data_IF_614643872171
#
_entry.id   IF_614643872171
#
_cell.length_a   1.000
_cell.length_b   1.000
_cell.length_c   1.000
_cell.angle_alpha   90.00
_cell.angle_beta   90.00
_cell.angle_gamma   90.00
#
_symmetry.space_group_name_H-M   'P 1'
#
loop_
_entity.id
_entity.type
_entity.pdbx_description
1 polymer ?
#
# COMPACT_ATOMS: atom_id res chain seq x y z
N UNK A 1 -15.89 -11.30 5.49
CA UNK A 1 -15.74 -12.89 6.01
C UNK A 1 -15.38 -13.85 5.75
N UNK A 2 -16.25 -14.09 4.63
CA UNK A 2 -16.37 -15.93 4.46
C UNK A 2 -15.20 -16.65 3.46
N UNK A 3 -14.50 -15.54 3.05
CA UNK A 3 -13.05 -15.83 2.08
C UNK A 3 -11.73 -15.62 2.96
N UNK A 4 -12.02 -14.93 4.35
CA UNK A 4 -10.78 -14.04 5.04
C UNK A 4 -9.99 -15.44 5.73
N UNK A 5 -10.49 -16.89 5.99
CA UNK A 5 -9.47 -17.74 6.74
C UNK A 5 -8.75 -18.08 5.41
N UNK A 6 -9.49 -18.38 4.03
CA UNK A 6 -8.45 -18.84 3.23
C UNK A 6 -7.63 -17.36 2.11
N UNK A 7 -8.06 -16.73 2.53
CA UNK A 7 -7.10 -15.65 1.95
C UNK A 7 -6.17 -15.05 3.21
N UNK A 8 -6.20 -15.00 4.32
CA UNK A 8 -5.30 -14.94 5.06
C UNK A 8 -3.89 -15.81 5.04
N UNK A 9 -4.85 -17.29 4.79
CA UNK A 9 -3.62 -18.41 4.82
C UNK A 9 -2.80 -18.28 3.39
N UNK A 10 -2.99 -17.85 2.15
CA UNK A 10 -2.48 -17.88 1.03
C UNK A 10 -1.92 -16.61 1.15
N UNK A 11 -2.12 -15.61 1.56
CA UNK A 11 -1.47 -14.23 1.94
C UNK A 11 -0.23 -14.85 2.57
N UNK A 12 -0.13 -15.25 3.58
CA UNK A 12 0.57 -15.86 4.44
C UNK A 12 1.74 -16.39 4.15
N UNK A 13 1.14 -17.41 3.12
CA UNK A 13 2.17 -18.63 2.70
C UNK A 13 3.43 -17.60 1.44
N UNK A 14 2.32 -16.73 0.46
CA UNK A 14 3.25 -16.44 -0.56
C UNK A 14 4.00 -15.33 0.41
N UNK A 15 4.03 -14.77 1.27
CA UNK A 15 4.63 -13.65 1.71
C UNK A 15 6.18 -14.24 2.35
N UNK A 16 5.68 -15.36 3.20
CA UNK A 16 6.84 -16.39 3.31
C UNK A 16 7.49 -17.06 2.46
N UNK A 17 7.56 -17.06 0.94
CA UNK A 17 7.90 -17.63 -0.12
C UNK A 17 8.74 -16.19 -0.55
N UNK A 18 8.78 -15.17 -0.23
CA UNK A 18 9.53 -14.21 -0.25
C UNK A 18 10.94 -14.62 -0.34
N UNK A 19 11.75 -14.31 -1.40
CA UNK A 19 13.64 -13.99 -1.17
C UNK A 19 13.83 -12.71 -1.40
N UNK A 20 14.59 -12.16 -0.02
CA UNK A 20 15.06 -11.20 0.79
C UNK A 20 16.72 -11.49 0.33
N UNK A 21 17.22 -10.42 -0.10
CA UNK A 21 18.60 -10.69 -0.72
C UNK A 21 19.17 -9.25 -1.86
N UNK A 22 20.16 -9.49 -2.84
CA UNK A 22 20.73 -8.72 -3.20
C UNK A 22 19.43 -8.38 -4.18
N UNK A 23 19.16 -7.28 -4.17
CA UNK A 23 18.02 -6.75 -5.41
C UNK A 23 18.65 -6.48 -6.70
N UNK A 24 20.15 -6.71 -7.33
CA UNK A 24 20.34 -7.06 -8.27
C UNK A 24 19.87 -8.60 -9.11
N UNK A 25 19.87 -9.77 -7.98
CA UNK A 25 19.39 -10.75 -8.70
C UNK A 25 18.16 -10.98 -8.79
N UNK A 26 17.67 -11.45 -10.11
CA UNK A 26 16.28 -11.45 -10.68
C UNK A 26 15.41 -12.52 -9.53
N UNK A 27 16.28 -13.01 -8.61
CA UNK A 27 15.64 -14.22 -7.40
C UNK A 27 15.15 -13.34 -6.77
N UNK A 28 15.91 -12.76 -6.41
CA UNK A 28 15.09 -11.86 -5.23
C UNK A 28 14.02 -10.39 -5.14
N UNK A 29 12.96 -10.85 -4.37
CA UNK A 29 11.64 -10.33 -4.38
C UNK A 29 11.59 -9.33 -3.67
N UNK A 30 12.34 -9.27 -2.56
CA UNK A 30 12.76 -7.87 -1.63
C UNK A 30 14.00 -7.69 -1.16
N UNK A 31 14.87 -6.51 -1.71
CA UNK A 31 16.01 -5.49 -1.43
C UNK A 31 15.67 -5.15 0.11
N UNK A 32 17.26 -4.43 0.85
CA UNK A 32 17.09 -3.44 1.97
C UNK A 32 15.87 -2.51 1.69
N UNK A 33 16.04 -2.05 3.19
CA UNK A 33 15.62 -0.78 3.08
C UNK A 33 16.45 0.28 3.10
N UNK A 34 16.21 1.57 2.90
CA UNK A 34 17.14 2.72 2.66
C UNK A 34 17.92 3.38 3.74
N UNK A 35 17.92 2.92 4.46
CA UNK A 35 18.42 3.61 5.88
C UNK A 35 18.60 2.46 7.22
N UNK A 36 19.74 2.44 7.79
CA UNK A 36 19.26 2.04 9.73
C UNK A 36 17.80 2.79 10.31
N UNK A 37 17.53 4.47 9.90
CA UNK A 37 16.82 4.82 10.80
C UNK A 37 15.35 4.68 9.63
N UNK A 38 15.33 3.92 8.64
CA UNK A 38 14.50 4.10 7.86
C UNK A 38 14.00 2.31 8.99
N UNK A 39 14.77 1.29 9.11
CA UNK A 39 14.64 -0.09 9.33
C UNK A 39 14.02 0.05 10.98
N UNK A 40 15.05 0.99 11.57
CA UNK A 40 14.32 1.18 13.20
C UNK A 40 12.90 1.70 13.27
N UNK A 41 12.69 2.79 11.98
CA UNK A 41 11.49 3.32 12.19
C UNK A 41 10.08 2.25 11.87
N UNK A 42 10.58 1.15 11.05
CA UNK A 42 9.98 0.13 10.57
C UNK A 42 9.44 -0.78 11.91
N UNK A 43 10.74 -0.94 12.49
CA UNK A 43 10.65 -1.89 13.66
C UNK A 43 10.07 -1.42 15.19
N UNK A 44 9.90 0.30 15.26
CA UNK A 44 8.91 0.60 16.59
C UNK A 44 7.25 0.35 15.77
N UNK A 45 7.16 0.76 14.35
CA UNK A 45 6.22 0.40 14.33
C UNK A 45 4.83 -1.33 14.46
N UNK A 46 6.50 -2.23 13.96
CA UNK A 46 6.54 -3.97 14.92
C UNK A 46 5.89 -3.60 15.84
N UNK A 47 6.31 -2.98 16.78
CA UNK A 47 5.83 -3.11 18.33
C UNK A 47 4.88 -2.13 18.81
N UNK A 48 4.74 -1.10 18.31
CA UNK A 48 3.73 -0.48 18.19
C UNK A 48 2.48 -1.46 17.82
N UNK A 49 2.20 -2.25 16.60
CA UNK A 49 1.12 -3.11 15.96
C UNK A 49 1.06 -4.46 17.14
N UNK A 50 1.96 -4.68 17.88
CA UNK A 50 1.92 -5.85 18.83
C UNK A 50 1.08 -4.82 20.40
N UNK A 51 1.63 -3.76 20.45
CA UNK A 51 1.02 -2.96 21.73
C UNK A 51 -0.42 -3.18 21.42
N UNK A 52 -0.78 -2.69 20.14
CA UNK A 52 -2.35 -2.40 19.94
C UNK A 52 -3.01 -3.24 19.38
N UNK A 53 -2.78 -5.05 20.11
CA UNK A 53 -2.82 -5.85 20.23
C UNK A 53 -3.31 -7.02 18.87
N UNK A 54 -2.26 -6.38 17.54
CA UNK A 54 -2.32 -6.89 16.91
C UNK A 54 -1.45 -8.38 16.59
N UNK A 55 -1.86 -9.29 16.19
CA UNK A 55 -1.24 -10.44 16.14
C UNK A 55 -0.61 -10.91 14.84
N UNK A 56 0.89 -11.49 15.27
CA UNK A 56 1.95 -11.55 14.29
C UNK A 56 1.64 -12.67 13.63
N UNK A 57 1.34 -12.86 11.85
CA UNK A 57 1.51 -14.31 11.54
C UNK A 57 2.56 -14.48 10.55
N UNK A 58 3.32 -13.68 10.13
CA UNK A 58 4.97 -14.05 10.01
C UNK A 58 5.63 -12.65 9.73
N UNK A 59 7.12 -12.66 9.79
CA UNK A 59 7.96 -11.86 9.19
C UNK A 59 8.37 -11.17 10.78
N UNK A 60 9.21 -10.08 10.67
CA UNK A 60 9.25 -8.94 11.60
C UNK A 60 10.16 -9.25 12.46
N UNK A 61 11.28 -10.06 11.59
CA UNK A 61 12.86 -10.28 12.10
C UNK A 61 13.64 -9.84 11.44
N UNK A 62 15.07 -9.95 11.24
CA UNK A 62 15.95 -9.28 10.54
C UNK A 62 16.67 -10.82 9.94
N UNK A 63 16.24 -11.01 8.81
CA UNK A 63 17.04 -12.24 7.81
C UNK A 63 18.24 -12.53 8.31
N UNK A 64 18.63 -13.94 8.60
CA UNK A 64 19.99 -14.28 8.72
C UNK A 64 20.84 -14.17 6.83
N UNK A 65 21.21 -12.87 6.35
CA UNK A 65 22.21 -13.18 5.49
C UNK A 65 23.69 -13.15 5.24
N UNK A 66 24.27 -13.03 4.01
CA UNK A 66 25.59 -13.88 3.66
C UNK A 66 26.61 -12.56 4.30
N UNK A 67 27.54 -12.77 4.06
CA UNK A 67 28.69 -11.90 4.74
C UNK A 67 28.53 -10.55 4.07
N UNK A 68 28.13 -10.03 2.95
CA UNK A 68 28.50 -9.37 1.81
C UNK A 68 26.80 -8.27 2.16
N UNK A 69 25.62 -9.12 2.37
CA UNK A 69 24.87 -8.25 2.60
C UNK A 69 24.07 -8.13 4.56
N UNK A 70 24.96 -8.79 5.31
CA UNK A 70 24.71 -8.67 6.94
C UNK A 70 24.79 -7.30 7.21
N UNK A 71 25.16 -6.83 6.99
CA UNK A 71 25.42 -4.74 7.08
C UNK A 71 23.97 -4.06 7.16
N UNK A 72 23.07 -4.59 5.90
CA UNK A 72 22.12 -4.61 4.78
C UNK A 72 21.29 -3.78 6.20
N UNK A 73 20.17 -2.90 5.80
CA UNK A 73 18.89 -2.31 6.57
C UNK A 73 18.02 -3.66 6.13
N UNK A 74 18.30 -4.54 5.65
CA UNK A 74 16.97 -5.75 5.77
C UNK A 74 15.96 -6.03 6.96
N UNK A 75 14.95 -6.44 6.02
CA UNK A 75 13.90 -6.76 7.53
C UNK A 75 12.75 -7.43 6.67
N UNK A 76 12.39 -8.63 7.29
CA UNK A 76 11.71 -9.70 6.43
C UNK A 76 10.36 -9.02 6.44
N UNK A 77 9.29 -8.97 5.50
CA UNK A 77 8.25 -8.55 5.29
C UNK A 77 7.06 -9.27 6.60
N UNK A 78 6.83 -8.56 6.79
CA UNK A 78 5.18 -8.90 8.17
C UNK A 78 4.06 -8.88 7.67
N UNK A 79 3.08 -9.67 8.47
CA UNK A 79 1.57 -9.35 8.01
C UNK A 79 0.68 -9.54 10.00
N UNK A 80 0.22 -8.48 9.78
CA UNK A 80 -0.68 -9.02 11.32
C UNK A 80 -1.96 -8.96 11.00
N UNK A 81 -3.00 -9.97 11.76
CA UNK A 81 -3.94 -9.42 12.07
C UNK A 81 -4.65 -9.38 13.02
N UNK A 82 -6.08 -9.37 13.35
CA UNK A 82 -6.78 -8.47 14.66
C UNK A 82 -6.24 -7.01 14.97
N UNK A 83 -6.29 -6.20 14.57
CA UNK A 83 -5.80 -4.66 14.56
C UNK A 83 -7.31 -3.72 14.34
N UNK A 84 -7.45 -2.85 15.52
CA UNK A 84 -8.21 -2.43 14.88
C UNK A 84 -8.14 -1.83 13.69
N UNK A 85 -9.32 -1.30 12.83
CA UNK A 85 -8.77 -0.47 11.83
C UNK A 85 -8.73 0.92 11.93
N UNK A 86 -8.68 1.13 12.92
CA UNK A 86 -8.42 2.84 13.04
C UNK A 86 -7.33 3.18 14.07
N UNK A 87 -6.29 1.96 14.63
CA UNK A 87 -5.37 2.05 15.28
C UNK A 87 -4.15 2.67 14.73
N UNK A 88 -3.55 3.14 15.32
CA UNK A 88 -1.92 3.63 15.08
C UNK A 88 -1.25 3.09 13.81
N UNK A 89 -0.95 1.92 13.27
CA UNK A 89 -0.70 0.96 12.78
C UNK A 89 -1.23 0.96 11.23
N UNK A 90 -2.51 1.27 11.25
CA UNK A 90 -3.45 1.48 10.33
C UNK A 90 -3.64 2.69 9.95
N UNK A 91 -3.15 3.69 10.20
CA UNK A 91 -3.57 5.13 10.20
C UNK A 91 -2.06 5.92 9.90
N UNK A 92 -0.93 5.07 10.08
CA UNK A 92 0.18 6.44 10.36
C UNK A 92 0.80 5.44 8.53
N UNK A 93 1.63 6.24 8.02
CA UNK A 93 2.80 6.03 6.51
C UNK A 93 3.73 5.11 7.42
N UNK A 94 3.51 3.97 7.53
CA UNK A 94 5.13 3.14 7.72
C UNK A 94 6.04 3.18 6.90
N UNK A 95 5.87 3.16 5.55
CA UNK A 95 7.07 2.96 4.49
C UNK A 95 7.64 1.82 4.58
N UNK A 96 6.85 0.98 4.83
CA UNK A 96 7.79 -0.84 5.29
C UNK A 96 7.19 -2.20 4.95
N UNK A 97 7.88 -3.04 4.54
CA UNK A 97 7.53 -4.14 4.30
C UNK A 97 6.52 -4.96 5.72
N UNK A 98 5.53 -3.91 5.81
CA UNK A 98 4.08 -4.29 6.40
C UNK A 98 2.90 -4.54 6.24
N UNK A 99 2.24 -5.75 6.70
CA UNK A 99 0.81 -5.80 5.62
C UNK A 99 -0.16 -6.07 7.03
N UNK A 100 -1.46 -5.16 7.30
CA UNK A 100 -2.54 -5.54 7.82
C UNK A 100 -3.70 -6.30 7.16
N UNK A 101 -4.72 -7.53 7.81
CA UNK A 101 -5.47 -8.17 7.41
C UNK A 101 -6.91 -8.21 8.20
N UNK A 102 -7.90 -7.08 7.88
CA UNK A 102 -8.69 -6.62 8.42
C UNK A 102 -10.09 -7.45 7.61
N UNK A 103 -10.87 -8.45 8.19
CA UNK A 103 -12.08 -8.54 7.95
C UNK A 103 -12.85 -7.95 7.98
N UNK A 104 -13.97 -7.45 7.16
CA UNK A 104 -15.22 -7.30 6.52
C UNK A 104 -16.47 -8.14 6.91
N UNK A 105 -17.58 -7.71 6.79
CA UNK A 105 -19.00 -7.98 6.55
C UNK A 105 -19.65 -7.68 5.55
N UNK A 106 -19.90 -6.32 4.88
CA UNK A 106 -20.53 -5.65 4.04
C UNK A 106 -19.85 -4.82 3.03
N UNK A 107 -20.51 -4.41 2.24
CA UNK A 107 -19.79 -3.13 1.48
C UNK A 107 -19.48 -1.77 2.01
N UNK A 108 -20.79 -1.44 3.22
CA UNK A 108 -20.57 -0.04 3.83
C UNK A 108 -19.24 0.09 4.83
N UNK A 109 -19.09 -1.46 5.56
CA UNK A 109 -18.35 -1.15 6.61
C UNK A 109 -17.00 -1.31 5.92
N UNK A 110 -16.89 -2.25 4.77
CA UNK A 110 -15.73 -1.80 4.08
C UNK A 110 -14.91 -0.52 3.69
N UNK A 111 -16.42 0.07 2.81
CA UNK A 111 -16.00 1.11 2.82
C UNK A 111 -15.67 2.27 3.66
N UNK A 112 -16.20 2.68 4.73
CA UNK A 112 -16.10 3.03 6.24
C UNK A 112 -15.07 2.90 6.48
N UNK A 113 -14.00 1.77 6.44
CA UNK A 113 -12.58 1.27 7.15
C UNK A 113 -11.44 1.78 5.61
N UNK A 114 -11.46 1.35 4.31
CA UNK A 114 -10.88 2.01 3.71
C UNK A 114 -10.79 3.31 3.87
N UNK A 115 -12.11 4.08 3.97
CA UNK A 115 -11.66 5.63 3.81
C UNK A 115 -11.65 6.38 5.16
N UNK A 116 -11.10 5.76 6.52
CA UNK A 116 -11.08 6.36 7.46
C UNK A 116 -9.78 6.58 7.79
N UNK A 117 -8.56 6.55 7.12
CA UNK A 117 -7.26 6.75 6.83
C UNK A 117 -7.13 8.18 6.42
N UNK A 118 -5.59 9.15 6.52
CA UNK A 118 -5.83 10.42 6.50
C UNK A 118 -5.57 10.43 5.15
N UNK A 119 -5.02 9.34 3.91
CA UNK A 119 -4.25 8.73 3.46
C UNK A 119 -5.55 8.34 1.72
N UNK A 120 -5.22 8.42 0.87
CA UNK A 120 -6.12 8.11 -0.44
C UNK A 120 -4.82 8.16 -1.74
N UNK A 121 -3.73 7.14 -1.90
CA UNK A 121 -3.46 7.36 -3.09
C UNK A 121 -3.74 6.06 -3.88
N UNK A 122 -4.07 5.25 -3.67
CA UNK A 122 -4.41 3.72 -4.41
C UNK A 122 -5.20 2.83 -3.84
N UNK A 123 -6.29 2.41 -4.40
CA UNK A 123 -6.61 1.06 -3.79
C UNK A 123 -6.88 0.18 -4.93
N UNK A 124 -7.23 -1.51 -4.82
CA UNK A 124 -7.31 -2.30 -5.57
C UNK A 124 -8.70 -3.46 -5.02
N UNK A 125 -9.56 -3.36 -6.30
CA UNK A 125 -10.82 -4.11 -5.30
C UNK A 125 -11.14 -5.60 -6.40
N UNK A 126 -11.51 -6.35 -5.85
CA UNK A 126 -10.93 -8.03 -6.57
C UNK A 126 -12.49 -8.18 -6.54
N UNK A 127 -13.26 -8.16 -7.42
CA UNK A 127 -14.95 -8.87 -7.48
C UNK A 127 -15.24 -9.47 -8.65
N UNK A 128 -16.09 -10.53 -8.55
CA UNK A 128 -16.76 -10.38 -10.16
C UNK A 128 -17.80 -10.24 -10.52
N UNK A 129 -17.92 -9.47 -9.82
CA UNK A 129 -19.52 -8.30 -9.65
C UNK A 129 -19.40 -7.16 -9.97
N UNK A 130 -19.74 -6.76 -11.73
CA UNK A 130 -19.59 -5.58 -11.63
C UNK A 130 -20.28 -4.25 -11.23
N UNK A 131 -21.48 -4.77 -10.74
CA UNK A 131 -21.96 -3.58 -10.12
C UNK A 131 -21.39 -3.20 -8.79
N UNK A 132 -20.82 -4.49 -7.84
CA UNK A 132 -19.92 -4.16 -6.87
C UNK A 132 -18.88 -3.60 -7.48
N UNK A 133 -17.90 -3.57 -8.69
CA UNK A 133 -16.89 -3.00 -8.73
C UNK A 133 -17.25 -1.89 -9.02
N UNK A 134 -17.85 -1.14 -9.59
CA UNK A 134 -18.84 -0.05 -9.49
C UNK A 134 -18.64 0.86 -8.54
N UNK A 135 -19.76 0.17 -7.70
CA UNK A 135 -20.45 1.03 -6.19
C UNK A 135 -18.46 1.56 -5.69
N UNK A 136 -17.66 0.30 -5.60
CA UNK A 136 -16.69 0.31 -4.22
C UNK A 136 -15.57 1.40 -5.34
N UNK A 137 -15.55 1.33 -6.38
CA UNK A 137 -14.22 1.97 -7.36
C UNK A 137 -15.15 3.70 -7.11
N UNK A 138 -16.18 4.29 -6.97
CA UNK A 138 -16.87 5.28 -6.55
C UNK A 138 -16.96 5.74 -5.41
N UNK A 139 -16.85 4.81 -4.28
CA UNK A 139 -17.22 5.32 -3.14
C UNK A 139 -15.90 5.51 -2.30
N UNK A 140 -14.71 4.81 -3.03
CA UNK A 140 -13.23 4.98 -2.29
C UNK A 140 -12.52 6.18 -2.61
N UNK A 141 -12.60 6.71 -1.78
CA UNK A 141 -11.95 7.86 -1.43
C UNK A 141 -10.20 7.99 -1.40
N UNK A 142 -9.49 7.65 -2.80
CA UNK A 142 -8.30 6.93 -3.70
C UNK A 142 -8.04 7.89 -4.82
N UNK A 143 -6.94 8.29 -5.28
CA UNK A 143 -6.74 8.91 -6.10
C UNK A 143 -6.93 7.90 -7.44
N UNK A 144 -6.28 7.03 -7.25
CA UNK A 144 -6.78 5.55 -8.25
C UNK A 144 -7.12 4.79 -7.75
N UNK A 145 -8.11 3.41 -8.03
CA UNK A 145 -8.82 2.38 -8.27
C UNK A 145 -8.43 1.33 -9.46
N UNK A 146 -7.92 0.23 -8.53
CA UNK A 146 -7.88 -0.83 -9.51
C UNK A 146 -8.75 -1.85 -9.71
N UNK A 147 -9.28 -2.43 -10.35
CA UNK A 147 -10.52 -3.63 -10.65
C UNK A 147 -9.71 -4.67 -10.80
N UNK A 148 -9.75 -5.54 -10.08
CA UNK A 148 -8.98 -6.92 -10.77
C UNK A 148 -7.63 -7.10 -10.87
N UNK A 149 -6.62 -5.74 -10.79
CA UNK A 149 -5.35 -5.82 -11.42
C UNK A 149 -4.68 -4.82 -9.65
N UNK A 150 -3.51 -5.14 -10.63
CA UNK A 150 -2.50 -4.35 -9.44
C UNK A 150 -1.10 -3.59 -10.40
N UNK A 151 -0.99 -2.49 -10.14
CA UNK A 151 -0.06 -1.75 -10.49
C UNK A 151 0.21 -1.58 -12.44
N UNK A 152 -1.30 -2.06 -13.03
CA UNK A 152 -1.43 -1.64 -14.17
C UNK A 152 -1.90 -0.29 -14.37
N UNK A 153 -0.93 0.56 -15.00
CA UNK A 153 -1.09 1.90 -15.06
C UNK A 153 -0.46 2.37 -16.58
N UNK A 154 -1.28 3.55 -17.31
CA UNK A 154 -1.10 3.47 -18.02
C UNK A 154 -0.75 5.06 -17.94
N UNK A 155 0.43 5.53 -18.44
CA UNK A 155 1.25 7.03 -18.77
C UNK A 155 0.39 8.09 -19.15
N UNK A 156 -0.23 7.97 -20.05
CA UNK A 156 -1.47 8.78 -20.33
C UNK A 156 -2.56 9.51 -19.13
N UNK A 157 -3.05 8.65 -18.41
CA UNK A 157 -4.24 8.60 -17.32
C UNK A 157 -3.55 9.59 -16.14
N UNK A 158 -4.33 10.55 -15.79
CA UNK A 158 -4.13 11.28 -13.93
C UNK A 158 -3.39 9.96 -13.35
N UNK A 159 -2.26 10.19 -12.33
CA UNK A 159 -2.13 9.53 -11.29
C UNK A 159 -1.74 10.66 -10.46
N UNK A 160 -2.37 10.47 -8.95
CA UNK A 160 -1.43 11.03 -7.97
C UNK A 160 -3.00 10.56 -6.70
N UNK A 161 -2.35 10.74 -5.33
CA UNK A 161 -3.19 10.92 -4.05
C UNK A 161 -4.61 11.95 -3.99
N UNK A 162 -5.17 11.61 -2.92
CA UNK A 162 -6.21 12.44 -2.56
C UNK A 162 -6.14 12.53 -1.09
N UNK A 163 -6.53 13.40 -0.08
CA UNK A 163 -6.37 14.12 0.73
C UNK A 163 -4.77 13.95 1.51
N UNK A 164 -3.92 13.45 2.45
CA UNK A 164 -2.46 13.75 2.47
C UNK A 164 -1.45 13.26 2.02
N UNK A 165 -2.15 12.51 0.83
CA UNK A 165 -1.37 11.40 -0.05
C UNK A 165 -0.33 12.35 -1.11
N UNK A 166 -1.23 13.79 -0.81
CA UNK A 166 -0.72 14.66 -2.27
C UNK A 166 -1.31 15.78 -3.01
N UNK A 167 -0.96 16.61 -3.43
CA UNK A 167 -1.81 17.52 -4.68
C UNK A 167 -1.43 17.12 -5.87
N UNK A 168 -2.06 17.56 -6.64
CA UNK A 168 -2.46 17.50 -8.20
C UNK A 168 -2.50 16.09 -8.37
N UNK A 169 -1.75 15.93 -10.25
CA UNK A 169 -1.92 15.09 -10.87
C UNK A 169 -0.74 14.75 -11.13
N UNK A 170 -0.25 13.84 -12.23
CA UNK A 170 1.19 13.26 -12.79
C UNK A 170 0.58 12.45 -13.93
N UNK A 171 0.83 12.44 -15.24
CA UNK A 171 0.79 12.01 -16.40
C UNK A 171 -0.30 12.76 -17.38
N UNK A 172 -0.38 12.64 -18.69
CA UNK A 172 -1.24 13.02 -19.53
C UNK A 172 -1.54 14.41 -19.68
N UNK A 173 -2.36 14.60 -19.52
CA UNK A 173 -2.87 17.03 -20.32
C UNK A 173 -3.00 17.43 -18.80
N UNK A 174 -2.84 17.00 -18.12
CA UNK A 174 -3.46 17.33 -16.59
C UNK A 174 -1.80 17.60 -16.68
N UNK A 175 -1.16 16.54 -16.02
CA UNK A 175 0.84 16.99 -15.51
C UNK A 175 1.20 18.08 -16.69
N UNK A 176 0.37 18.34 -17.65
CA UNK A 176 0.91 19.75 -18.93
C UNK A 176 0.23 21.01 -18.12
N UNK A 177 -1.10 20.70 -17.70
CA UNK A 177 -1.44 22.13 -17.03
C UNK A 177 -1.37 22.34 -15.56
N UNK A 178 -0.42 21.52 -15.07
CA UNK A 178 -0.07 21.55 -13.42
C UNK A 178 1.02 21.92 -13.78
N UNK A 179 2.07 21.70 -14.77
CA UNK A 179 3.65 23.05 -14.64
C UNK A 179 3.65 23.73 -15.91
N UNK A 180 2.58 24.27 -16.48
CA UNK A 180 2.35 25.04 -17.39
C UNK A 180 1.53 26.38 -16.63
N UNK A 181 1.57 27.60 -17.09
CA UNK A 181 0.99 28.86 -17.31
C UNK A 181 0.24 28.97 -18.07
N UNK A 182 -1.45 29.36 -18.22
CA UNK A 182 -1.99 29.91 -19.32
C UNK A 182 -1.72 31.43 -19.31
N UNK A 183 -1.71 31.54 -21.45
CA UNK A 183 -1.00 32.71 -21.60
C UNK A 183 -2.46 33.09 -22.67
N UNK A 184 -3.48 34.17 -21.98
CA UNK A 184 -4.00 34.51 -23.34
C UNK A 184 -3.47 36.12 -24.89
N UNK A 185 -3.60 35.98 -25.66
CA UNK A 185 -3.02 36.63 -26.86
C UNK A 185 -4.09 36.98 -27.44
N UNK A 186 -4.53 38.25 -27.38
CA UNK A 186 -6.18 39.21 -28.11
C UNK A 186 -4.95 39.57 -29.00
N UNK A 187 -5.63 39.95 -30.65
CA UNK A 187 -5.06 40.55 -31.63
C UNK A 187 -6.42 41.26 -32.13
N UNK A 188 -6.79 42.62 -32.18
CA UNK A 188 -7.53 42.84 -32.85
C UNK A 188 -7.40 42.88 -34.40
N UNK A 189 -8.51 42.69 -34.93
CA UNK A 189 -8.94 42.83 -36.30
C UNK A 189 -9.31 44.60 -37.16
#
# INVERSE_FOLDING_TARGET
RSVFKAFREAFVEQVQRMTIGNPQLESTDQGALISAAHRDKVERHLAVAHAEGGRLLCGGDRPALDDDLREGFYLRPSVFDSLPFDCRTNQEEIFGPLATLIPFDDETEVLTMANSTPYGLAASVWTRDFARAQRMSEGLDAGLVWINSWMSRDLRAPFGGVKQSGLGREGGLEAMRFFTESKTISWPR
#
